data_IF_200607700432
#
_entry.id   IF_200607700432
#
_cell.length_a   1.000
_cell.length_b   1.000
_cell.length_c   1.000
_cell.angle_alpha   90.00
_cell.angle_beta   90.00
_cell.angle_gamma   90.00
#
_symmetry.space_group_name_H-M   'P 1'
#
loop_
_entity.id
_entity.type
_entity.pdbx_description
1 polymer ?
#
# COMPACT_ATOMS: atom_id res chain seq x y z
N UNK A 1 64.90 -14.85 14.29
CA UNK A 1 63.97 -13.41 14.05
C UNK A 1 62.56 -14.32 13.93
N UNK A 2 62.01 -15.12 14.78
CA UNK A 2 60.80 -14.08 15.33
C UNK A 2 59.37 -13.89 14.70
N UNK A 3 58.34 -14.91 15.14
CA UNK A 3 57.39 -15.29 15.63
C UNK A 3 56.02 -15.16 15.13
N UNK A 4 54.89 -15.73 15.47
CA UNK A 4 53.58 -15.95 15.13
C UNK A 4 52.44 -14.42 15.40
N UNK A 5 51.76 -14.99 15.04
CA UNK A 5 50.14 -14.01 15.31
C UNK A 5 48.74 -14.61 14.32
N UNK A 6 48.11 -15.26 14.22
CA UNK A 6 46.98 -15.58 14.99
C UNK A 6 45.87 -14.34 14.51
N UNK A 7 44.37 -14.75 14.63
CA UNK A 7 43.33 -14.56 14.72
C UNK A 7 41.97 -13.50 13.56
N UNK A 8 40.66 -14.31 13.37
CA UNK A 8 39.65 -14.14 13.34
C UNK A 8 38.87 -13.51 12.13
N UNK A 9 37.95 -13.76 11.08
CA UNK A 9 36.50 -13.93 11.30
C UNK A 9 35.88 -13.01 10.37
N UNK A 10 34.75 -12.87 9.63
CA UNK A 10 33.94 -11.75 9.18
C UNK A 10 34.10 -11.43 8.06
N UNK A 11 33.22 -11.62 7.03
CA UNK A 11 32.36 -10.50 6.54
C UNK A 11 31.22 -11.71 5.83
N UNK A 12 30.48 -12.32 6.37
CA UNK A 12 29.51 -12.62 6.06
C UNK A 12 28.08 -11.32 6.22
N UNK A 13 28.25 -10.53 4.78
CA UNK A 13 27.14 -9.33 4.94
C UNK A 13 26.97 -9.27 3.24
N UNK A 14 26.19 -9.68 2.44
CA UNK A 14 26.15 -9.35 0.91
C UNK A 14 25.52 -10.05 0.50
N UNK A 15 24.19 -10.13 1.19
CA UNK A 15 22.88 -10.99 0.32
C UNK A 15 21.79 -9.78 1.62
N UNK A 16 21.59 -9.04 1.31
CA UNK A 16 20.57 -8.25 1.79
C UNK A 16 20.02 -7.03 1.63
N UNK A 17 20.03 -6.84 0.02
CA UNK A 17 19.53 -5.64 -0.66
C UNK A 17 18.49 -5.99 -1.67
N UNK A 18 18.48 -7.10 -2.07
CA UNK A 18 18.39 -7.73 -3.14
C UNK A 18 16.55 -8.01 -3.55
N UNK A 19 15.37 -7.18 -2.92
CA UNK A 19 14.19 -7.01 -3.02
C UNK A 19 13.88 -5.76 -3.58
N UNK A 20 14.13 -4.78 -3.21
CA UNK A 20 14.04 -3.55 -3.24
C UNK A 20 14.61 -2.95 -4.66
N UNK A 21 15.88 -3.32 -4.67
CA UNK A 21 16.96 -3.28 -5.96
C UNK A 21 16.50 -3.76 -7.41
N UNK A 22 16.13 -5.18 -7.26
CA UNK A 22 15.75 -5.80 -8.19
C UNK A 22 14.54 -5.70 -9.01
N UNK A 23 13.36 -4.95 -8.57
CA UNK A 23 12.33 -3.99 -9.46
C UNK A 23 13.31 -2.54 -10.49
N UNK A 24 14.43 -2.63 -9.89
CA UNK A 24 15.10 -1.36 -10.74
C UNK A 24 16.45 -1.08 -10.85
N UNK A 25 16.88 -2.75 -11.18
CA UNK A 25 17.93 -3.23 -11.80
C UNK A 25 18.05 -3.88 -13.21
N UNK A 26 17.86 -3.95 -14.08
CA UNK A 26 16.88 -4.45 -15.69
C UNK A 26 16.55 -3.95 -16.19
N UNK A 27 15.80 -2.49 -16.23
CA UNK A 27 15.41 -1.59 -17.33
C UNK A 27 16.86 -0.52 -18.70
N UNK A 28 17.53 -2.06 -19.05
CA UNK A 28 17.95 -1.76 -20.29
C UNK A 28 17.18 -0.85 -21.07
N UNK A 29 17.38 -0.12 -21.15
CA UNK A 29 16.81 1.32 -22.39
C UNK A 29 15.93 0.54 -23.57
N UNK A 30 14.80 0.44 -23.15
CA UNK A 30 13.94 0.78 -24.57
C UNK A 30 13.05 1.45 -24.94
N UNK A 31 13.37 2.31 -25.85
CA UNK A 31 12.10 3.10 -26.02
C UNK A 31 11.23 3.84 -25.48
N UNK A 32 11.20 4.24 -24.29
CA UNK A 32 9.90 4.73 -23.97
C UNK A 32 10.04 6.47 -24.11
N UNK A 33 9.80 6.60 -25.46
CA UNK A 33 9.28 8.14 -25.03
C UNK A 33 8.66 8.58 -24.27
N UNK A 34 9.21 9.63 -23.26
CA UNK A 34 8.77 9.87 -21.96
C UNK A 34 7.66 10.78 -22.44
N UNK A 35 6.32 9.38 -21.91
CA UNK A 35 4.92 10.00 -22.08
C UNK A 35 4.79 11.31 -21.14
N UNK A 36 4.84 12.39 -21.80
CA UNK A 36 4.37 14.09 -21.29
C UNK A 36 3.57 13.93 -19.81
N UNK A 37 3.52 14.09 -18.87
CA UNK A 37 2.43 14.02 -17.36
C UNK A 37 1.74 14.02 -17.88
N UNK A 38 0.76 13.14 -17.65
CA UNK A 38 -0.89 13.24 -17.67
C UNK A 38 -1.07 14.55 -16.80
N UNK A 39 -2.20 15.24 -17.19
CA UNK A 39 -2.25 16.29 -15.88
C UNK A 39 -3.43 16.30 -15.48
N UNK A 40 -4.27 15.37 -16.06
CA UNK A 40 -6.00 14.76 -15.43
C UNK A 40 -5.77 13.22 -15.93
N UNK A 41 -6.94 12.25 -15.10
CA UNK A 41 -7.50 11.03 -15.26
C UNK A 41 -6.94 10.60 -16.43
N UNK A 42 -6.52 9.30 -17.31
CA UNK A 42 -6.83 8.73 -18.28
C UNK A 42 -8.18 8.29 -18.14
N UNK A 43 -9.21 7.77 -17.07
CA UNK A 43 -10.24 6.98 -17.29
C UNK A 43 -11.24 8.06 -16.18
N UNK A 44 -12.62 8.20 -15.68
CA UNK A 44 -13.05 8.46 -14.71
C UNK A 44 -14.89 7.23 -14.97
N UNK A 45 -15.08 7.18 -13.98
CA UNK A 45 -15.98 7.14 -13.75
C UNK A 45 -16.96 7.84 -13.90
N UNK A 46 -18.48 7.30 -13.40
CA UNK A 46 -19.80 7.89 -13.76
C UNK A 46 -19.99 9.62 -12.94
N UNK A 47 -20.07 10.56 -13.65
CA UNK A 47 -19.63 11.80 -13.21
C UNK A 47 -18.56 12.59 -12.39
N UNK A 48 -17.29 11.46 -12.86
CA UNK A 48 -15.76 11.87 -12.28
C UNK A 48 -15.80 11.41 -10.21
N UNK A 49 -17.02 10.44 -10.05
CA UNK A 49 -17.29 9.58 -8.84
C UNK A 49 -15.95 9.02 -8.49
N UNK A 50 -14.99 8.78 -9.45
CA UNK A 50 -13.91 7.49 -9.03
C UNK A 50 -12.79 8.34 -10.92
N UNK A 51 -11.77 8.37 -10.32
CA UNK A 51 -11.03 8.60 -10.92
C UNK A 51 -9.35 7.92 -11.25
N UNK A 52 -9.09 7.33 -12.48
CA UNK A 52 -8.16 6.02 -12.88
C UNK A 52 -7.26 6.97 -13.43
N UNK A 53 -6.23 6.59 -13.48
CA UNK A 53 -4.78 7.09 -13.68
C UNK A 53 -3.95 5.77 -14.26
N UNK A 54 -3.88 5.33 -15.43
CA UNK A 54 -3.10 5.16 -15.93
C UNK A 54 -1.66 4.56 -15.77
N UNK A 55 -1.05 3.05 -15.20
CA UNK A 55 0.38 3.52 -15.00
C UNK A 55 1.04 2.30 -16.12
N UNK A 56 2.60 2.12 -15.82
CA UNK A 56 3.58 1.71 -16.26
C UNK A 56 4.32 0.85 -15.36
N UNK A 57 4.38 0.75 -14.11
CA UNK A 57 5.09 0.02 -13.08
C UNK A 57 4.68 -1.08 -12.67
N UNK A 58 4.92 -1.87 -11.94
CA UNK A 58 4.14 -3.18 -11.24
C UNK A 58 3.76 -2.23 -9.46
N UNK A 59 2.98 -1.55 -9.66
CA UNK A 59 2.40 -0.79 -8.33
C UNK A 59 0.75 0.08 -8.94
N UNK A 60 0.28 -0.69 -7.86
CA UNK A 60 -1.56 0.18 -8.13
C UNK A 60 -1.25 1.16 -6.37
N UNK A 61 -1.93 2.27 -6.91
CA UNK A 61 -2.21 3.16 -5.45
C UNK A 61 -3.90 3.36 -5.36
N UNK A 62 -4.40 3.33 -4.47
CA UNK A 62 -6.00 3.55 -4.18
C UNK A 62 -5.28 4.26 -3.32
N UNK A 63 -6.84 5.43 -3.21
CA UNK A 63 -7.51 6.66 -2.21
C UNK A 63 -8.87 6.20 -2.19
N UNK A 64 -9.69 5.38 -1.27
CA UNK A 64 -10.64 5.90 -1.13
C UNK A 64 -11.41 6.75 -0.75
N UNK A 65 -10.81 7.14 0.30
CA UNK A 65 -11.45 8.25 1.33
C UNK A 65 -11.32 9.81 1.51
N UNK A 66 -10.80 9.82 0.36
CA UNK A 66 -10.14 11.88 0.21
C UNK A 66 -10.98 12.58 -0.37
N UNK A 67 -11.69 12.29 -0.74
CA UNK A 67 -13.00 12.60 -1.93
C UNK A 67 -13.80 13.70 -1.42
N UNK A 68 -14.33 14.72 -1.85
CA UNK A 68 -15.01 15.83 -0.81
C UNK A 68 -16.41 16.07 -2.15
N UNK A 69 -16.97 15.13 -3.19
CA UNK A 69 -18.31 15.30 -3.91
C UNK A 69 -19.26 14.86 -2.72
N UNK A 70 -20.40 15.21 -2.55
CA UNK A 70 -21.60 15.05 -2.04
C UNK A 70 -22.87 15.56 -3.30
N UNK A 71 -22.94 14.37 -4.00
CA UNK A 71 -24.03 14.41 -4.74
C UNK A 71 -25.44 14.36 -4.19
N UNK A 72 -26.18 15.05 -4.54
CA UNK A 72 -27.59 15.28 -4.28
C UNK A 72 -28.08 13.37 -4.55
N UNK A 73 -27.94 12.53 -5.69
CA UNK A 73 -28.21 11.76 -5.83
C UNK A 73 -28.12 10.29 -5.63
N UNK A 74 -26.98 10.71 -4.22
CA UNK A 74 -26.52 9.57 -3.19
C UNK A 74 -26.41 9.99 -2.11
N UNK A 75 -27.83 9.33 -1.51
CA UNK A 75 -28.31 9.73 -0.03
C UNK A 75 -26.94 9.42 1.06
N UNK A 76 -26.34 10.28 2.19
CA UNK A 76 -25.59 10.18 3.05
C UNK A 76 -25.51 8.66 3.69
N UNK A 77 -24.37 7.52 3.71
CA UNK A 77 -24.71 6.37 5.04
C UNK A 77 -24.90 7.00 6.01
N UNK A 78 -25.44 5.75 6.34
CA UNK A 78 -25.91 5.96 8.33
C UNK A 78 -25.92 5.00 8.69
N UNK A 79 -24.24 4.01 8.32
CA UNK A 79 -23.75 3.27 8.94
C UNK A 79 -22.03 3.32 9.03
N UNK A 80 -21.40 3.01 9.75
CA UNK A 80 -19.57 2.31 9.74
C UNK A 80 -18.89 3.94 9.95
N UNK A 81 -17.89 3.82 9.79
CA UNK A 81 -17.20 5.33 10.14
C UNK A 81 -17.14 5.93 8.39
N UNK A 82 -17.57 7.54 8.79
CA UNK A 82 -18.00 8.47 7.78
C UNK A 82 -16.93 9.74 7.54
N UNK A 83 -15.83 10.03 8.57
CA UNK A 83 -14.40 10.68 8.49
C UNK A 83 -14.04 10.69 7.35
N UNK A 84 -13.62 11.69 6.56
CA UNK A 84 -12.73 11.46 5.24
C UNK A 84 -11.01 11.38 5.58
N UNK A 85 -10.31 10.95 5.13
CA UNK A 85 -8.79 10.73 5.15
C UNK A 85 -8.25 12.25 4.76
N UNK A 86 -8.37 12.86 5.20
CA UNK A 86 -7.98 14.14 4.95
C UNK A 86 -6.64 13.93 3.97
N UNK A 87 -6.64 14.43 2.80
CA UNK A 87 -5.16 14.79 1.94
C UNK A 87 -5.06 13.46 1.28
N UNK A 88 -5.96 12.20 1.20
CA UNK A 88 -5.10 10.98 0.69
C UNK A 88 -5.10 11.21 -0.53
N UNK A 89 -6.18 11.76 -1.33
CA UNK A 89 -5.99 11.89 -2.90
C UNK A 89 -4.74 12.99 -3.68
N UNK A 90 -4.62 13.99 -2.83
CA UNK A 90 -3.20 14.74 -3.21
C UNK A 90 -1.97 14.30 -2.91
N UNK A 91 -2.20 13.06 -1.55
CA UNK A 91 -0.71 12.11 -1.36
C UNK A 91 -0.74 11.19 -2.38
N UNK A 92 -1.78 10.36 -2.96
CA UNK A 92 -1.87 9.67 -3.80
C UNK A 92 -0.98 9.86 -5.07
N UNK A 93 -1.77 11.42 -5.66
CA UNK A 93 -1.12 12.08 -7.11
C UNK A 93 0.38 12.10 -6.57
N UNK A 94 0.98 13.13 -5.37
CA UNK A 94 2.08 13.23 -5.27
C UNK A 94 3.49 12.42 -4.82
N UNK A 95 2.84 11.19 -5.01
CA UNK A 95 2.84 9.56 -4.64
C UNK A 95 3.99 9.04 -5.95
N UNK A 96 2.73 9.49 -6.78
CA UNK A 96 2.70 8.97 -8.29
C UNK A 96 4.32 9.92 -9.08
N UNK A 97 3.73 11.07 -8.84
CA UNK A 97 4.62 12.18 -9.57
C UNK A 97 5.79 11.88 -9.03
N UNK A 98 6.30 11.54 -7.53
CA UNK A 98 7.66 11.66 -7.02
C UNK A 98 8.34 10.34 -7.13
N UNK A 99 7.42 9.07 -7.56
CA UNK A 99 8.23 8.20 -8.08
C UNK A 99 8.28 7.91 -9.30
N UNK A 100 7.73 8.81 -10.62
CA UNK A 100 7.69 9.04 -12.02
C UNK A 100 9.20 10.11 -11.72
N UNK A 101 9.33 10.91 -11.43
CA UNK A 101 10.33 12.12 -11.34
C UNK A 101 11.52 10.95 -11.26
N UNK A 102 11.93 9.61 -10.08
CA UNK A 102 12.80 9.37 -9.81
C UNK A 102 12.95 8.13 -10.99
N UNK A 103 12.01 7.38 -11.09
CA UNK A 103 12.06 6.36 -12.21
C UNK A 103 11.50 6.53 -13.82
N UNK A 104 10.72 7.39 -14.06
CA UNK A 104 10.86 7.73 -15.33
C UNK A 104 9.47 6.73 -15.35
N UNK A 105 8.95 6.28 -14.77
CA UNK A 105 7.50 5.56 -15.01
C UNK A 105 6.47 5.84 -13.79
N UNK A 106 5.18 5.31 -14.02
CA UNK A 106 4.24 6.17 -13.15
C UNK A 106 3.75 4.57 -12.31
N UNK A 107 3.00 4.69 -11.28
CA UNK A 107 2.11 3.42 -10.76
C UNK A 107 0.71 3.60 -10.94
N UNK A 108 -0.02 3.16 -11.48
CA UNK A 108 -1.09 3.07 -11.45
C UNK A 108 -2.06 3.91 -10.02
N UNK A 109 -3.14 4.51 -10.56
CA UNK A 109 -3.27 5.57 -9.17
C UNK A 109 -5.04 4.76 -9.54
N UNK A 110 -6.07 4.63 -8.65
CA UNK A 110 -7.65 4.83 -8.50
C UNK A 110 -7.90 5.59 -7.28
N UNK A 111 -8.58 6.58 -7.45
CA UNK A 111 -9.14 7.35 -6.40
C UNK A 111 -10.62 7.69 -6.56
N UNK A 112 -11.01 7.82 -5.13
CA UNK A 112 -12.83 8.20 -5.40
C UNK A 112 -12.77 9.14 -4.57
N UNK A 113 -13.55 10.20 -5.57
CA UNK A 113 -13.69 11.56 -5.16
C UNK A 113 -15.13 11.88 -4.36
N UNK A 114 -15.69 10.63 -4.43
CA UNK A 114 -17.00 10.99 -3.39
C UNK A 114 -16.24 11.14 -1.78
N UNK A 115 -17.07 11.56 -1.20
CA UNK A 115 -16.99 12.01 0.39
C UNK A 115 -17.36 10.65 1.08
N UNK A 116 -16.62 10.01 1.79
CA UNK A 116 -16.63 9.01 2.42
C UNK A 116 -18.23 8.33 2.78
N UNK A 117 -18.95 9.37 3.92
CA UNK A 117 -20.37 9.40 4.01
C UNK A 117 -21.41 9.35 2.34
N UNK A 118 -20.76 9.43 1.20
CA UNK A 118 -21.83 8.95 0.52
C UNK A 118 -21.74 7.97 -0.15
N UNK A 119 -20.15 7.06 0.08
CA UNK A 119 -19.77 5.80 -0.69
C UNK A 119 -18.41 5.60 0.35
N UNK A 120 -18.07 4.33 0.77
CA UNK A 120 -16.88 3.73 1.57
C UNK A 120 -16.45 2.91 0.24
N UNK A 121 -15.80 3.27 -0.56
CA UNK A 121 -15.36 1.70 -1.38
C UNK A 121 -14.26 0.70 -0.80
N UNK A 122 -14.41 0.93 0.58
CA UNK A 122 -13.41 0.27 1.07
C UNK A 122 -14.05 -0.60 2.34
N UNK A 123 -15.04 -1.19 1.74
CA UNK A 123 -16.15 -1.89 2.24
C UNK A 123 -16.94 -2.95 1.21
N UNK A 124 -17.65 -3.58 1.96
CA UNK A 124 -18.27 -5.32 1.11
C UNK A 124 -19.78 -3.58 0.58
N UNK A 125 -19.93 -4.26 -0.76
CA UNK A 125 -20.66 -3.26 -1.09
C UNK A 125 -22.31 -2.90 -0.69
N UNK A 126 -23.02 -3.78 0.30
CA UNK A 126 -24.30 -3.58 1.09
C UNK A 126 -23.63 -2.27 1.87
N UNK A 127 -22.84 -2.46 2.68
CA UNK A 127 -21.98 -1.80 3.81
C UNK A 127 -21.90 -0.65 3.15
N UNK A 128 -20.90 -0.93 1.91
CA UNK A 128 -20.26 0.78 0.80
C UNK A 128 -21.22 1.66 0.83
N UNK A 129 -22.68 0.95 -0.22
CA UNK A 129 -23.21 1.86 -0.81
C UNK A 129 -24.68 2.39 -0.15
N UNK A 130 -25.03 1.25 0.58
CA UNK A 130 -26.58 1.04 1.48
C UNK A 130 -27.63 1.13 0.46
N UNK A 131 -27.61 0.04 -0.38
CA UNK A 131 -28.64 0.00 -1.56
C UNK A 131 -28.95 1.27 -3.19
N UNK A 132 -27.79 2.28 -2.61
CA UNK A 132 -27.96 3.14 -3.51
C UNK A 132 -27.26 3.14 -5.06
N UNK A 133 -28.33 2.77 -6.01
CA UNK A 133 -27.83 2.44 -7.15
C UNK A 133 -26.53 2.88 -7.78
N UNK A 134 -26.46 4.26 -7.81
CA UNK A 134 -25.02 5.28 -8.27
C UNK A 134 -24.19 5.17 -6.81
N UNK A 135 -24.05 5.02 -5.71
CA UNK A 135 -23.45 4.43 -4.68
C UNK A 135 -22.59 3.16 -5.64
N UNK A 136 -23.73 1.98 -5.85
CA UNK A 136 -23.25 0.80 -6.29
C UNK A 136 -22.45 0.80 -7.43
N UNK A 137 -22.95 1.96 -8.63
CA UNK A 137 -22.22 1.96 -9.75
C UNK A 137 -20.87 2.53 -9.39
N UNK A 138 -20.66 3.52 -8.26
CA UNK A 138 -19.55 4.45 -8.55
C UNK A 138 -18.37 3.17 -7.38
N UNK A 139 -19.04 2.30 -6.48
CA UNK A 139 -17.97 1.57 -5.98
C UNK A 139 -17.78 0.25 -6.90
N UNK A 140 -18.69 -0.31 -8.33
CA UNK A 140 -17.96 -0.64 -9.29
C UNK A 140 -16.97 -0.49 -9.97
N UNK A 141 -17.39 0.84 -10.33
CA UNK A 141 -16.02 1.54 -11.20
C UNK A 141 -14.61 1.67 -10.32
N UNK A 142 -14.97 2.21 -9.29
CA UNK A 142 -14.04 1.63 -8.18
C UNK A 142 -12.91 0.62 -8.36
N UNK A 143 -13.23 -0.59 -7.92
CA UNK A 143 -13.18 -2.19 -7.81
C UNK A 143 -12.29 -2.66 -9.04
N UNK A 144 -13.40 -2.04 -10.10
CA UNK A 144 -13.23 -2.35 -11.66
C UNK A 144 -12.06 -2.03 -12.42
N UNK A 145 -11.52 -0.51 -12.09
CA UNK A 145 -10.02 -0.43 -11.91
C UNK A 145 -9.04 -0.87 -11.56
N UNK A 146 -9.22 -1.01 -10.23
CA UNK A 146 -8.32 -1.57 -9.30
C UNK A 146 -7.95 -2.98 -10.08
N UNK A 147 -9.07 -3.95 -10.52
CA UNK A 147 -8.73 -4.96 -10.81
C UNK A 147 -8.36 -4.91 -12.41
N UNK A 148 -8.55 -3.89 -13.24
CA UNK A 148 -7.98 -3.51 -14.72
C UNK A 148 -6.22 -3.10 -14.41
N UNK A 149 -6.00 -2.42 -13.59
CA UNK A 149 -4.34 -2.39 -12.98
C UNK A 149 -3.81 -3.63 -12.51
N UNK A 150 -4.34 -4.30 -11.80
CA UNK A 150 -3.95 -5.45 -11.27
C UNK A 150 -3.84 -6.51 -12.22
N UNK A 151 -4.60 -6.80 -13.16
CA UNK A 151 -5.28 -7.74 -14.21
C UNK A 151 -3.25 -7.47 -15.51
N UNK A 152 -3.69 -6.04 -15.65
CA UNK A 152 -2.39 -5.37 -16.36
C UNK A 152 -0.83 -5.85 -16.24
N UNK A 153 -0.90 -4.91 -14.51
CA UNK A 153 0.43 -5.70 -13.86
C UNK A 153 0.71 -7.27 -14.20
N UNK A 154 -0.34 -8.29 -13.82
CA UNK A 154 -0.20 -9.44 -13.61
C UNK A 154 0.39 -9.96 -15.46
N UNK A 155 -0.14 -9.32 -16.51
CA UNK A 155 -0.31 -9.77 -17.65
C UNK A 155 1.72 -9.24 -18.13
N UNK A 156 2.08 -8.27 -17.37
CA UNK A 156 3.43 -7.26 -17.66
C UNK A 156 4.36 -7.61 -17.17
N UNK A 157 4.16 -8.20 -16.06
CA UNK A 157 5.84 -7.89 -14.66
C UNK A 157 5.40 -9.64 -13.90
N UNK A 158 3.62 -10.23 -14.08
CA UNK A 158 3.46 -11.35 -13.34
C UNK A 158 3.21 -10.83 -12.20
N UNK A 159 3.99 -9.97 -11.02
CA UNK A 159 3.59 -9.54 -9.72
C UNK A 159 3.58 -8.15 -9.92
N UNK A 160 2.69 -7.78 -8.77
CA UNK A 160 3.25 -5.99 -8.18
C UNK A 160 2.88 -5.62 -6.81
N UNK A 161 2.78 -4.66 -6.82
CA UNK A 161 2.28 -4.56 -5.21
C UNK A 161 0.88 -3.24 -5.39
N UNK A 162 0.03 -3.92 -4.86
CA UNK A 162 -0.67 -2.84 -4.33
C UNK A 162 -1.00 -2.03 -2.71
N UNK A 163 -1.44 -0.70 -2.85
CA UNK A 163 -1.16 0.08 -1.60
C UNK A 163 -2.60 0.70 -1.51
N UNK A 164 -3.05 0.38 0.05
CA UNK A 164 -4.41 1.04 -0.10
C UNK A 164 -4.31 2.12 0.88
N UNK A 165 -4.03 3.24 0.49
CA UNK A 165 -3.76 4.48 0.81
C UNK A 165 -4.85 5.12 2.14
N UNK A 166 -4.59 5.26 3.25
CA UNK A 166 -5.39 5.88 4.04
C UNK A 166 -4.78 7.03 4.86
N UNK A 167 -5.80 7.31 5.73
CA UNK A 167 -4.88 8.88 6.80
C UNK A 167 -5.92 8.29 7.77
N UNK A 168 -4.65 8.83 9.14
CA UNK A 168 -5.54 8.93 10.35
C UNK A 168 -5.09 9.84 11.19
N UNK A 169 -6.28 10.15 12.02
CA UNK A 169 -5.74 10.91 13.43
C UNK A 169 -5.23 10.95 14.45
N UNK A 170 -4.76 9.70 14.48
CA UNK A 170 -4.17 9.38 15.87
C UNK A 170 -2.61 10.19 16.34
N UNK A 171 -3.13 10.15 17.33
CA UNK A 171 -1.94 11.11 18.72
C UNK A 171 -0.14 10.94 18.00
N UNK A 172 -0.22 9.71 17.73
CA UNK A 172 1.68 9.37 17.49
C UNK A 172 1.35 9.31 16.02
N UNK A 173 2.19 10.14 15.38
CA UNK A 173 2.80 10.47 14.09
C UNK A 173 3.62 9.97 13.71
N UNK A 174 3.38 8.74 13.03
CA UNK A 174 3.90 8.03 12.08
C UNK A 174 3.05 7.21 11.09
N UNK A 175 3.70 6.00 10.26
CA UNK A 175 3.45 5.47 9.01
C UNK A 175 2.77 4.41 9.72
N UNK A 176 1.68 4.00 9.62
CA UNK A 176 1.07 2.82 10.08
C UNK A 176 0.72 1.43 8.76
N UNK A 177 1.65 0.34 9.13
CA UNK A 177 1.93 0.05 7.83
C UNK A 177 0.30 -1.53 8.45
N UNK A 178 -1.01 -2.16 7.44
CA UNK A 178 -2.14 -2.61 7.74
C UNK A 178 -1.35 -3.84 6.98
N UNK A 179 -1.26 -4.78 7.68
CA UNK A 179 -0.89 -6.12 6.97
C UNK A 179 -2.09 -7.44 7.10
N UNK A 180 -3.46 -6.63 7.41
CA UNK A 180 -4.36 -7.33 7.66
C UNK A 180 -3.68 -8.42 9.34
N UNK A 181 -3.10 -7.64 10.35
CA UNK A 181 -2.96 -8.17 11.62
C UNK A 181 -3.63 -7.08 12.61
N UNK A 182 -4.11 -7.75 13.54
CA UNK A 182 -4.44 -6.79 14.95
C UNK A 182 -3.32 -6.15 15.79
N UNK A 183 -3.57 -5.50 16.27
CA UNK A 183 -2.17 -4.79 17.45
C UNK A 183 -2.26 -6.17 18.41
N UNK A 184 -2.81 -6.85 18.30
CA UNK A 184 -2.84 -8.13 19.24
C UNK A 184 -1.59 -9.16 19.04
N UNK A 185 -2.42 -9.35 17.36
CA UNK A 185 -0.87 -10.22 16.78
C UNK A 185 0.67 -9.47 16.32
N UNK A 186 0.03 -8.42 16.31
CA UNK A 186 1.69 -7.47 16.05
C UNK A 186 2.50 -8.02 17.37
N UNK A 187 1.72 -8.26 18.53
CA UNK A 187 2.85 -8.21 19.69
C UNK A 187 3.05 -9.68 19.83
N UNK A 188 3.08 -10.74 19.46
CA UNK A 188 3.21 -12.23 19.11
C UNK A 188 4.94 -12.31 18.75
N UNK A 189 5.36 -13.36 19.14
CA UNK A 189 6.99 -13.18 19.13
C UNK A 189 6.87 -13.71 18.01
N UNK A 190 8.04 -13.59 17.25
CA UNK A 190 8.47 -13.87 15.89
C UNK A 190 8.28 -15.37 15.49
N UNK A 191 8.62 -16.31 16.75
CA UNK A 191 8.25 -17.85 16.12
C UNK A 191 6.35 -17.91 15.96
N UNK A 192 5.77 -17.30 16.91
CA UNK A 192 4.56 -17.21 16.73
C UNK A 192 3.63 -16.62 15.53
N UNK A 193 4.68 -15.45 15.10
CA UNK A 193 4.42 -14.98 13.94
C UNK A 193 4.55 -15.74 12.67
N UNK A 194 5.25 -16.40 12.60
CA UNK A 194 6.10 -17.03 11.59
C UNK A 194 5.21 -18.63 11.45
N UNK A 195 4.06 -18.87 12.48
CA UNK A 195 3.05 -19.72 12.01
C UNK A 195 2.12 -19.46 11.03
N UNK A 196 2.01 -20.59 10.36
CA UNK A 196 1.17 -20.74 8.98
C UNK A 196 -0.31 -20.21 9.00
N UNK A 197 -0.79 -19.89 10.22
CA UNK A 197 -2.23 -19.59 10.20
C UNK A 197 -2.33 -18.07 10.02
N UNK A 198 -1.32 -17.59 10.47
CA UNK A 198 -1.22 -15.75 10.42
C UNK A 198 -0.39 -15.15 9.23
N UNK A 199 0.18 -16.31 8.63
CA UNK A 199 1.09 -16.04 7.14
C UNK A 199 -0.23 -15.76 6.04
N UNK A 200 -1.06 -16.39 5.90
CA UNK A 200 -2.44 -17.06 5.52
C UNK A 200 -3.02 -16.16 5.92
N UNK A 201 -3.29 -15.36 6.60
CA UNK A 201 -4.29 -14.86 7.06
C UNK A 201 -3.85 -12.83 6.22
N UNK A 202 -2.60 -13.23 5.99
CA UNK A 202 -1.91 -11.34 5.94
C UNK A 202 -1.98 -10.94 4.21
N UNK A 203 -2.23 -9.73 3.90
CA UNK A 203 -1.98 -9.07 2.72
C UNK A 203 -0.77 -9.42 2.08
N UNK A 204 0.44 -9.73 2.84
CA UNK A 204 1.61 -9.86 2.13
C UNK A 204 2.34 -11.77 2.32
N UNK A 205 1.10 -12.87 2.23
CA UNK A 205 0.98 -14.21 1.96
C UNK A 205 2.18 -14.36 0.89
N UNK A 206 1.41 -13.96 -0.14
CA UNK A 206 2.37 -14.18 -1.67
C UNK A 206 3.50 -13.73 -1.69
N UNK A 207 4.18 -12.67 -1.14
CA UNK A 207 5.17 -11.91 -0.60
C UNK A 207 6.37 -13.04 0.31
N UNK A 208 5.95 -13.78 1.36
CA UNK A 208 6.23 -14.61 1.93
C UNK A 208 6.55 -15.67 1.50
N UNK A 209 5.74 -16.47 0.45
CA UNK A 209 6.08 -17.47 -0.27
C UNK A 209 6.86 -17.69 -1.63
N UNK A 210 6.80 -16.48 -1.89
CA UNK A 210 7.84 -16.04 -2.78
C UNK A 210 9.29 -15.51 -2.51
N UNK A 211 9.61 -15.63 -1.63
CA UNK A 211 10.92 -14.68 -0.99
C UNK A 211 11.55 -15.96 0.20
N UNK A 212 12.54 -15.80 0.69
CA UNK A 212 13.77 -16.91 1.72
C UNK A 212 13.24 -16.34 2.80
N UNK A 213 12.41 -14.63 2.93
CA UNK A 213 12.45 -14.47 4.70
C UNK A 213 11.46 -14.93 5.34
N UNK A 214 11.55 -14.86 6.34
CA UNK A 214 10.17 -15.49 7.41
C UNK A 214 9.47 -14.29 7.62
N UNK A 215 8.09 -14.69 7.78
CA UNK A 215 7.08 -13.45 8.11
C UNK A 215 7.25 -12.33 8.94
N UNK A 216 8.18 -12.93 9.78
CA UNK A 216 8.24 -11.78 10.66
C UNK A 216 9.50 -10.67 10.64
N UNK A 217 10.50 -11.14 9.77
CA UNK A 217 11.80 -10.40 9.02
C UNK A 217 10.83 -9.66 7.69
N UNK A 218 9.97 -9.88 7.42
CA UNK A 218 8.95 -9.21 6.03
C UNK A 218 8.25 -8.03 6.93
N UNK A 219 7.60 -8.52 8.04
CA UNK A 219 7.08 -7.23 8.73
C UNK A 219 7.63 -6.82 9.52
N UNK A 220 8.50 -6.83 10.28
CA UNK A 220 9.41 -5.95 11.26
C UNK A 220 10.90 -5.76 11.56
N UNK A 221 11.32 -7.05 10.69
CA UNK A 221 12.92 -6.94 10.20
C UNK A 221 13.71 -5.96 9.78
N UNK A 222 15.12 -6.00 9.72
CA UNK A 222 16.12 -4.87 9.33
C UNK A 222 15.96 -4.54 7.65
N UNK A 223 14.92 -5.14 6.66
CA UNK A 223 14.50 -5.03 5.31
C UNK A 223 13.06 -4.95 5.40
N UNK A 224 12.29 -4.46 6.54
CA UNK A 224 10.89 -4.87 6.25
C UNK A 224 10.69 -3.19 5.77
N UNK A 225 9.42 -3.27 5.72
CA UNK A 225 9.16 -2.14 4.66
C UNK A 225 9.11 -1.06 5.90
N UNK A 226 8.29 -0.78 7.18
CA UNK A 226 8.82 0.43 8.35
C UNK A 226 10.19 0.48 8.32
N UNK A 227 11.25 -0.25 8.50
CA UNK A 227 12.25 -0.24 8.88
C UNK A 227 13.23 0.39 7.71
N UNK A 228 12.87 0.35 6.25
CA UNK A 228 13.10 1.25 5.28
C UNK A 228 12.56 2.62 5.64
N UNK A 229 11.84 3.11 5.85
CA UNK A 229 11.06 4.12 5.85
C UNK A 229 11.63 4.55 7.48
N UNK A 230 11.78 4.28 8.64
CA UNK A 230 12.48 4.45 9.88
C UNK A 230 13.38 5.02 9.31
N UNK A 231 14.49 4.37 8.91
CA UNK A 231 15.79 4.46 8.51
C UNK A 231 16.09 5.77 7.53
N UNK A 232 14.66 6.11 6.55
CA UNK A 232 14.86 7.45 5.77
C UNK A 232 14.44 8.56 6.94
N UNK A 233 13.99 8.23 8.17
CA UNK A 233 13.53 9.68 8.87
C UNK A 233 11.98 9.60 9.05
N UNK A 234 11.58 8.66 8.64
CA UNK A 234 9.85 8.29 8.63
C UNK A 234 9.68 7.75 9.61
N UNK A 235 8.87 7.82 10.70
CA UNK A 235 8.95 7.02 11.65
C UNK A 235 7.40 5.52 11.09
N UNK A 236 7.60 4.79 11.58
CA UNK A 236 6.71 3.72 11.02
C UNK A 236 6.86 2.41 11.78
N UNK A 237 5.11 2.07 11.86
CA UNK A 237 4.96 0.13 12.47
C UNK A 237 4.25 -0.58 11.56
N UNK A 238 4.60 -1.64 11.36
CA UNK A 238 5.65 -2.29 12.42
C UNK A 238 7.02 -2.08 11.75
N UNK A 239 8.13 -2.02 12.48
CA UNK A 239 9.43 -2.13 11.89
C UNK A 239 10.44 -2.37 12.87
N UNK A 240 11.53 -2.77 13.08
CA UNK A 240 12.77 -2.66 14.22
C UNK A 240 12.76 -2.07 15.06
N UNK A 241 12.45 -0.78 14.97
CA UNK A 241 11.91 0.37 16.01
C UNK A 241 10.80 0.08 17.19
N UNK A 242 9.95 0.01 16.04
CA UNK A 242 8.41 -0.05 16.61
C UNK A 242 7.96 -1.67 15.93
N UNK A 243 8.16 -2.48 16.57
CA UNK A 243 7.54 -3.73 16.18
C UNK A 243 6.07 -3.84 16.14
N UNK A 244 5.40 -2.63 17.10
CA UNK A 244 4.02 -3.25 17.22
C UNK A 244 3.80 -1.74 17.52
N UNK A 245 2.25 -1.14 17.35
CA UNK A 245 1.73 -0.37 17.41
C UNK A 245 1.51 0.43 18.75
N UNK A 246 1.93 -0.20 19.86
CA UNK A 246 1.61 -0.37 21.45
C UNK A 246 0.40 -0.44 21.80
N UNK A 247 0.60 -0.74 23.28
CA UNK A 247 -0.75 -1.48 23.95
C UNK A 247 -1.80 0.39 24.16
N UNK A 248 -3.24 -0.25 23.36
CA UNK A 248 -4.35 0.53 23.84
C UNK A 248 -3.92 1.87 23.01
N UNK A 249 -2.40 1.74 21.70
CA UNK A 249 -3.16 2.50 20.49
C UNK A 249 -4.03 2.01 19.21
N UNK A 250 -4.56 3.50 18.78
CA UNK A 250 -5.42 2.93 17.64
C UNK A 250 -4.25 2.20 16.16
N UNK A 251 -5.04 1.48 15.69
CA UNK A 251 -4.01 1.03 14.43
C UNK A 251 -5.06 0.35 13.34
N UNK A 252 -5.10 0.99 12.24
CA UNK A 252 -5.51 0.17 11.20
C UNK A 252 -5.03 -0.80 10.31
N UNK A 253 -5.67 -2.63 10.61
CA UNK A 253 -5.16 -3.15 10.42
C UNK A 253 -5.19 -4.14 8.98
N UNK A 254 -6.07 -3.22 8.00
CA UNK A 254 -6.68 -3.03 6.71
C UNK A 254 -7.83 -2.94 6.15
N UNK A 255 -8.28 -3.09 4.99
CA UNK A 255 -9.81 -3.16 4.74
C UNK A 255 -10.60 -3.94 3.52
N UNK A 256 -11.32 -4.02 3.08
CA UNK A 256 -11.96 -4.86 2.18
C UNK A 256 -11.50 -4.67 0.96
N UNK A 257 -9.99 -4.01 0.04
CA UNK A 257 -9.90 -3.71 -1.09
C UNK A 257 -8.41 -4.23 -0.64
#
# INVERSE_FOLDING_TARGET
MSIATRWFSTMRHLKACFFFVLLMGNLIMQDASARQLESVPTALGRNGYVEYWEGNMPLVISAPHGGHLIPAEIDDRTSGTTVTDSNTKETALAFREAIFKRTGHHPYVVISNLKRTKLDPNREIIEAAESNIWAEQAWTEYHGFIESAKSEITLSFGSGLYVDLHGHGHSIQRLELGYLLSSNELVLSDDQLNSGNLVESSSIRTLVSSTSFSFSELLRGQNSLGTLFSSSGIPATPSVSQPNPGQGNPFFSGGYS
#
